data_IF_213615814810
#
_entry.id   IF_213615814810
#
_cell.length_a   1.000
_cell.length_b   1.000
_cell.length_c   1.000
_cell.angle_alpha   90.00
_cell.angle_beta   90.00
_cell.angle_gamma   90.00
#
_symmetry.space_group_name_H-M   'P 1'
#
loop_
_entity.id
_entity.type
_entity.pdbx_description
1 polymer ?
#
# COMPACT_ATOMS: atom_id res chain seq x y z
N UNK A 1 14.47 -1.60 -16.34
CA UNK A 1 14.31 -1.70 -15.13
C UNK A 1 13.15 -1.55 -14.23
N UNK A 2 12.32 -0.68 -14.51
CA UNK A 2 10.97 -0.37 -13.83
C UNK A 2 9.94 -1.86 -14.05
N UNK A 3 10.03 -2.45 -14.82
CA UNK A 3 9.02 -3.85 -15.35
C UNK A 3 9.66 -4.32 -14.17
N UNK A 4 11.21 -4.55 -13.37
CA UNK A 4 12.05 -5.32 -12.00
C UNK A 4 11.42 -5.35 -10.82
N UNK A 5 10.77 -3.75 -10.86
CA UNK A 5 10.28 -2.89 -9.66
C UNK A 5 8.80 -3.40 -9.59
N UNK A 6 7.80 -3.63 -10.86
CA UNK A 6 6.43 -3.65 -10.99
C UNK A 6 5.94 -4.90 -11.05
N UNK A 7 6.62 -6.19 -11.31
CA UNK A 7 6.46 -7.32 -11.74
C UNK A 7 5.94 -7.61 -10.06
N UNK A 8 6.80 -7.65 -9.15
CA UNK A 8 6.85 -8.35 -7.94
C UNK A 8 5.66 -7.35 -7.16
N UNK A 9 5.12 -6.70 -7.27
CA UNK A 9 3.82 -5.96 -6.84
C UNK A 9 2.73 -6.09 -7.37
N UNK A 10 2.82 -6.38 -8.99
CA UNK A 10 1.21 -6.97 -9.78
C UNK A 10 1.35 -8.29 -9.41
N UNK A 11 2.35 -9.14 -8.98
CA UNK A 11 2.39 -10.78 -8.86
C UNK A 11 1.57 -11.28 -7.48
N UNK A 12 2.46 -10.41 -6.17
CA UNK A 12 1.61 -10.55 -4.97
C UNK A 12 -0.10 -10.03 -5.31
N UNK A 13 -0.39 -8.52 -6.07
CA UNK A 13 -1.83 -8.52 -6.28
C UNK A 13 -2.65 -9.43 -7.06
N UNK A 14 -2.03 -9.70 -7.72
CA UNK A 14 -2.94 -10.90 -9.02
C UNK A 14 -3.20 -12.20 -7.90
N UNK A 15 -2.18 -12.72 -6.76
CA UNK A 15 -2.38 -14.05 -6.35
C UNK A 15 -3.23 -13.57 -5.15
N UNK A 16 -3.42 -12.19 -4.83
CA UNK A 16 -4.36 -11.64 -3.60
C UNK A 16 -5.89 -11.99 -4.51
N UNK A 17 -5.97 -11.32 -5.42
CA UNK A 17 -7.19 -11.14 -6.89
C UNK A 17 -7.62 -12.91 -6.57
N UNK A 18 -7.02 -13.57 -7.01
CA UNK A 18 -7.65 -15.32 -7.46
C UNK A 18 -7.66 -15.74 -5.97
N UNK A 19 -6.66 -15.61 -4.92
CA UNK A 19 -7.45 -15.56 -3.82
C UNK A 19 -8.63 -15.66 -3.15
N UNK A 20 -8.56 -13.80 -3.61
CA UNK A 20 -10.28 -13.29 -2.97
C UNK A 20 -11.58 -13.84 -3.98
N UNK A 21 -10.96 -14.47 -5.44
CA UNK A 21 -12.23 -14.48 -6.28
C UNK A 21 -12.78 -16.11 -5.96
N UNK A 22 -12.05 -16.75 -5.79
CA UNK A 22 -12.06 -17.86 -4.99
C UNK A 22 -13.28 -18.45 -3.95
N UNK A 23 -13.17 -17.29 -3.15
CA UNK A 23 -14.16 -17.69 -1.78
C UNK A 23 -15.48 -16.16 -2.15
N UNK A 24 -16.58 -16.70 -1.63
CA UNK A 24 -17.83 -15.92 -1.36
C UNK A 24 -17.72 -14.81 -0.95
N UNK A 25 -16.91 -14.30 -0.82
CA UNK A 25 -16.66 -12.54 -0.12
C UNK A 25 -16.81 -11.44 -0.75
N UNK A 26 -17.56 -11.51 -1.72
CA UNK A 26 -17.77 -9.96 -2.34
C UNK A 26 -18.93 -9.22 -1.30
N UNK A 27 -19.71 -10.36 -0.99
CA UNK A 27 -20.63 -9.41 0.14
C UNK A 27 -20.64 -8.79 1.39
N UNK A 28 -19.31 -9.59 2.40
CA UNK A 28 -19.37 -9.10 3.50
C UNK A 28 -18.00 -7.90 3.16
N UNK A 29 -17.26 -7.79 1.72
CA UNK A 29 -16.15 -7.20 1.48
C UNK A 29 -16.94 -5.76 1.67
N UNK A 30 -17.94 -5.66 0.48
CA UNK A 30 -18.47 -4.70 0.26
C UNK A 30 -19.82 -4.15 1.84
N UNK A 31 -20.18 -4.85 2.48
CA UNK A 31 -20.74 -4.30 3.42
C UNK A 31 -19.32 -3.98 4.17
N UNK A 32 -17.99 -4.02 4.90
CA UNK A 32 -17.19 -4.21 5.02
C UNK A 32 -16.86 -2.88 5.08
N UNK A 33 -16.46 -2.39 3.77
CA UNK A 33 -16.15 -0.98 2.96
C UNK A 33 -17.13 -0.25 3.05
N UNK A 34 -18.55 -0.86 2.76
CA UNK A 34 -19.56 0.54 3.24
C UNK A 34 -19.55 1.46 4.12
N UNK A 35 -19.52 0.75 5.41
CA UNK A 35 -19.52 0.60 6.81
C UNK A 35 -18.46 1.42 7.31
N UNK A 36 -16.84 0.88 6.84
CA UNK A 36 -15.62 1.56 7.07
C UNK A 36 -15.79 3.12 6.36
N UNK A 37 -16.15 3.70 5.19
CA UNK A 37 -16.57 4.28 4.36
C UNK A 37 -17.25 5.37 4.92
N UNK A 38 -18.97 4.84 5.49
CA UNK A 38 -19.77 5.84 6.25
C UNK A 38 -18.91 6.16 7.66
N UNK A 39 -18.64 5.54 8.43
CA UNK A 39 -18.03 5.90 9.61
C UNK A 39 -16.98 6.98 9.80
N UNK A 40 -16.13 6.29 8.77
CA UNK A 40 -14.95 7.31 8.68
C UNK A 40 -15.36 8.52 8.09
N UNK A 41 -16.16 8.59 6.67
CA UNK A 41 -16.41 10.13 6.01
C UNK A 41 -17.47 10.91 6.89
N UNK A 42 -17.95 10.16 7.37
CA UNK A 42 -19.09 10.94 8.88
C UNK A 42 -18.59 11.61 9.81
N UNK A 43 -17.07 11.13 10.38
CA UNK A 43 -16.19 11.22 11.35
C UNK A 43 -15.51 12.41 10.81
N UNK A 44 -15.16 12.52 9.30
CA UNK A 44 -14.12 13.55 9.18
C UNK A 44 -14.73 14.40 8.47
N UNK A 45 -15.98 14.66 7.98
CA UNK A 45 -17.33 15.40 7.55
C UNK A 45 -17.37 16.19 8.70
N UNK A 46 -17.73 15.91 10.28
CA UNK A 46 -18.31 16.42 11.15
C UNK A 46 -17.34 16.76 12.31
N UNK A 47 -16.60 16.73 12.10
CA UNK A 47 -15.05 16.96 13.30
C UNK A 47 -15.77 16.64 14.71
N UNK A 48 -16.37 15.65 14.82
CA UNK A 48 -17.00 15.37 15.86
C UNK A 48 -16.54 14.14 16.56
N UNK A 49 -15.90 13.29 15.97
CA UNK A 49 -15.36 11.81 16.46
C UNK A 49 -13.29 12.52 16.19
N UNK A 50 -13.16 12.57 17.07
CA UNK A 50 -11.48 12.84 17.19
C UNK A 50 -10.84 11.59 17.30
N UNK A 51 -10.93 10.53 16.43
CA UNK A 51 -10.09 9.54 16.48
C UNK A 51 -9.10 9.64 16.24
N UNK A 52 -7.95 9.20 17.41
CA UNK A 52 -7.18 9.79 17.32
C UNK A 52 -5.95 8.82 16.25
N UNK A 53 -5.25 9.38 15.63
CA UNK A 53 -4.57 8.76 14.08
C UNK A 53 -3.96 7.44 14.38
N UNK A 54 -4.44 6.44 13.85
CA UNK A 54 -3.54 5.25 13.75
C UNK A 54 -2.30 5.56 14.18
N UNK A 55 -1.44 5.01 15.39
CA UNK A 55 -0.22 5.50 15.70
C UNK A 55 0.56 4.94 14.70
N UNK A 56 2.15 5.37 14.66
CA UNK A 56 3.43 5.12 13.66
C UNK A 56 3.67 3.60 13.79
N UNK A 57 3.42 2.68 15.08
CA UNK A 57 3.45 1.64 14.68
C UNK A 57 3.17 0.29 13.74
N UNK A 58 2.77 0.79 12.50
CA UNK A 58 2.09 0.44 11.22
C UNK A 58 2.91 1.07 10.07
N UNK A 59 4.29 1.62 10.18
CA UNK A 59 5.74 1.06 9.41
C UNK A 59 6.39 0.31 9.35
N UNK A 60 6.70 -0.17 8.17
CA UNK A 60 7.45 -1.03 8.17
C UNK A 60 8.94 -0.84 9.38
N UNK A 61 8.98 -2.25 10.40
CA UNK A 61 9.51 -1.74 11.12
C UNK A 61 11.54 -1.68 10.36
N UNK A 62 12.12 -0.86 10.79
CA UNK A 62 13.72 -0.32 10.40
C UNK A 62 14.44 -1.64 10.26
N UNK A 63 14.20 -2.66 11.24
CA UNK A 63 14.72 -3.78 11.51
C UNK A 63 14.33 -4.62 10.29
N UNK A 64 13.42 -4.99 9.81
CA UNK A 64 13.36 -5.33 8.31
C UNK A 64 13.72 -5.18 7.23
N UNK A 65 14.42 -4.25 7.38
CA UNK A 65 14.80 -3.31 5.82
C UNK A 65 16.47 -2.87 6.68
N UNK A 66 16.66 -2.87 7.47
CA UNK A 66 18.55 -2.10 7.66
C UNK A 66 19.64 -3.21 7.42
N UNK A 67 20.21 -2.92 7.30
CA UNK A 67 21.68 -4.29 6.63
C UNK A 67 21.05 -4.75 5.80
N UNK A 68 19.98 -4.77 5.20
CA UNK A 68 19.67 -5.97 4.10
C UNK A 68 20.35 -5.56 2.48
N UNK A 69 20.23 -6.50 2.08
CA UNK A 69 21.07 -6.06 0.43
C UNK A 69 19.54 -5.21 -0.41
N UNK A 70 20.49 -4.69 -1.53
CA UNK A 70 19.30 -3.76 -2.07
C UNK A 70 18.22 -4.76 -2.67
N UNK A 71 18.59 -6.11 -3.28
CA UNK A 71 17.60 -6.66 -3.68
C UNK A 71 16.62 -7.07 -2.46
N UNK A 72 16.65 -8.00 -1.35
CA UNK A 72 15.95 -7.79 0.03
C UNK A 72 14.76 -7.07 0.21
N UNK A 73 15.37 -5.63 0.27
CA UNK A 73 15.14 -3.81 0.89
C UNK A 73 13.58 -3.97 -0.54
N UNK A 74 13.80 -3.93 -1.97
CA UNK A 74 13.04 -3.91 -2.91
C UNK A 74 12.21 -4.91 -2.85
N UNK A 75 12.32 -6.08 -2.43
CA UNK A 75 11.48 -7.33 -1.92
C UNK A 75 10.61 -7.06 -0.97
N UNK A 76 11.13 -6.43 -0.02
CA UNK A 76 9.96 -5.73 1.35
C UNK A 76 9.36 -4.86 0.96
N UNK A 77 9.80 -4.38 0.41
CA UNK A 77 9.17 -2.32 -0.06
C UNK A 77 8.10 -2.83 -1.23
N UNK A 78 8.41 -3.97 -2.26
CA UNK A 78 7.10 -4.25 -2.91
C UNK A 78 6.20 -5.07 -2.89
N UNK A 79 6.85 -5.82 -1.44
CA UNK A 79 5.61 -6.79 -0.69
C UNK A 79 4.58 -6.18 0.12
N UNK A 80 5.43 -5.98 1.16
CA UNK A 80 4.52 -4.74 2.10
C UNK A 80 3.92 -3.40 0.91
N UNK A 81 2.93 -3.41 0.91
CA UNK A 81 2.07 -2.46 0.84
C UNK A 81 2.49 -0.60 0.43
N UNK A 82 3.67 -0.34 0.26
CA UNK A 82 4.81 0.99 0.43
C UNK A 82 4.49 1.35 1.62
N UNK A 83 5.38 3.06 1.89
CA UNK A 83 5.39 3.58 3.20
C UNK A 83 4.61 5.04 2.46
N UNK A 84 3.58 4.80 1.41
CA UNK A 84 3.09 5.68 1.39
C UNK A 84 1.72 6.73 1.81
N UNK A 85 2.52 6.26 3.55
CA UNK A 85 1.27 5.46 4.44
C UNK A 85 0.51 6.82 5.17
N UNK A 86 1.38 7.88 5.46
CA UNK A 86 1.26 9.28 5.97
C UNK A 86 0.93 10.38 5.70
N UNK A 87 -0.54 10.49 5.06
CA UNK A 87 -1.06 11.92 5.14
C UNK A 87 -2.86 12.07 5.48
N UNK A 88 -2.99 12.28 6.91
CA UNK A 88 -3.82 12.23 7.89
C UNK A 88 -5.19 11.11 7.87
N UNK A 89 -5.08 10.25 6.93
CA UNK A 89 -5.14 9.00 6.82
C UNK A 89 -5.40 7.95 5.32
N UNK A 90 -4.79 7.97 4.96
CA UNK A 90 -4.20 7.00 3.87
C UNK A 90 -4.10 5.50 3.98
N UNK A 91 -4.17 5.21 5.11
CA UNK A 91 -4.07 3.70 5.73
C UNK A 91 -5.16 2.64 5.76
N UNK A 92 -6.04 3.50 5.55
CA UNK A 92 -7.64 3.24 5.63
C UNK A 92 -7.96 2.37 4.22
N UNK A 93 -7.88 4.05 3.02
CA UNK A 93 -7.91 2.98 1.90
C UNK A 93 -6.95 2.11 1.53
N UNK A 94 -5.80 2.34 1.66
CA UNK A 94 -4.81 1.28 0.63
C UNK A 94 -5.51 -0.25 1.88
N UNK A 95 -5.54 -0.26 3.33
CA UNK A 95 -6.04 -1.57 3.59
C UNK A 95 -7.47 -1.89 3.39
N UNK A 96 -8.23 -0.90 2.42
CA UNK A 96 -9.62 -1.49 2.13
C UNK A 96 -9.44 -1.96 0.55
N UNK A 97 -8.53 -1.64 -0.17
CA UNK A 97 -8.01 -2.48 -1.26
C UNK A 97 -8.25 -3.89 -2.11
N UNK A 98 -7.60 -4.65 -0.90
CA UNK A 98 -8.30 -5.95 -0.69
C UNK A 98 -9.75 -6.49 -0.62
N UNK A 99 -10.46 -5.40 0.45
CA UNK A 99 -11.86 -5.77 0.30
C UNK A 99 -12.18 -5.23 -0.94
N UNK A 100 -12.14 -4.22 -1.51
CA UNK A 100 -12.77 -3.72 -2.46
C UNK A 100 -11.98 -5.04 -3.84
N UNK A 101 -10.57 -5.32 -3.66
CA UNK A 101 -10.72 -6.71 -5.03
C UNK A 101 -11.83 -7.65 -4.77
N UNK A 102 -11.60 -8.27 -3.63
CA UNK A 102 -12.76 -8.83 -3.34
C UNK A 102 -14.50 -8.99 -3.37
N UNK A 103 -14.99 -7.45 -3.15
CA UNK A 103 -16.38 -6.44 -4.19
C UNK A 103 -16.49 -6.84 -4.92
N UNK A 104 -15.60 -6.62 -5.96
CA UNK A 104 -15.98 -6.49 -7.29
C UNK A 104 -15.76 -8.04 -7.84
N UNK A 105 -15.93 -8.90 -7.09
CA UNK A 105 -16.21 -10.01 -7.60
C UNK A 105 -15.39 -10.68 -9.00
N UNK A 106 -16.04 -10.73 -10.23
CA UNK A 106 -15.83 -11.81 -11.42
C UNK A 106 -14.68 -10.22 -11.87
N UNK A 107 -14.67 -8.80 -11.51
CA UNK A 107 -13.64 -8.24 -12.07
C UNK A 107 -12.95 -7.93 -10.54
N UNK A 108 -12.59 -8.93 -10.08
CA UNK A 108 -11.20 -8.27 -8.70
C UNK A 108 -9.95 -9.26 -9.28
N UNK A 109 -9.98 -9.80 -10.57
CA UNK A 109 -8.14 -10.37 -10.49
C UNK A 109 -7.67 -9.07 -11.75
N UNK A 110 -8.74 -8.31 -12.35
CA UNK A 110 -8.49 -7.26 -13.27
C UNK A 110 -7.94 -6.14 -12.10
N UNK A 111 -9.09 -5.66 -11.06
CA UNK A 111 -8.57 -4.60 -10.46
C UNK A 111 -7.65 -4.87 -9.80
N UNK A 112 -7.35 -5.93 -9.28
CA UNK A 112 -5.74 -6.38 -8.82
C UNK A 112 -4.73 -6.30 -9.42
N UNK A 113 -4.45 -6.64 -10.66
CA UNK A 113 -3.72 -6.70 -11.46
C UNK A 113 -3.51 -4.72 -11.54
N UNK A 114 -4.41 -3.95 -12.17
CA UNK A 114 -4.54 -2.68 -12.03
C UNK A 114 -3.73 -1.96 -11.19
N UNK A 115 -4.18 -2.22 -9.54
CA UNK A 115 -3.61 -1.88 -8.42
C UNK A 115 -2.26 -2.01 -7.90
N UNK A 116 -2.05 -3.30 -8.56
CA UNK A 116 -0.34 -3.73 -8.57
C UNK A 116 0.03 -3.15 -9.26
N UNK A 117 0.00 -2.73 -10.85
CA UNK A 117 0.64 -1.74 -11.47
C UNK A 117 1.02 -0.51 -11.11
N UNK A 118 -0.22 -0.23 -10.80
CA UNK A 118 0.34 1.08 -10.67
C UNK A 118 1.08 1.77 -9.22
N UNK A 119 0.67 0.81 -8.70
CA UNK A 119 1.84 0.56 -7.22
C UNK A 119 3.04 0.28 -7.19
N UNK A 120 3.39 -0.72 -8.21
CA UNK A 120 4.62 -1.27 -8.27
C UNK A 120 5.17 0.30 -9.64
N UNK A 121 4.71 0.39 -10.35
CA UNK A 121 4.74 1.72 -10.85
C UNK A 121 5.30 3.19 -10.36
N UNK A 122 4.88 3.38 -9.29
CA UNK A 122 4.88 4.39 -8.20
C UNK A 122 5.91 4.19 -7.77
N UNK A 123 6.24 2.92 -7.25
CA UNK A 123 7.66 2.61 -6.47
C UNK A 123 8.64 2.85 -7.02
N UNK A 124 8.49 2.16 -8.59
CA UNK A 124 9.77 2.32 -9.18
C UNK A 124 9.85 3.91 -9.93
N UNK A 125 9.02 4.36 -10.16
CA UNK A 125 9.07 6.07 -10.10
C UNK A 125 9.95 6.99 -9.29
N UNK A 126 9.30 6.62 -7.75
CA UNK A 126 9.99 7.16 -6.60
C UNK A 126 11.56 6.76 -6.57
N UNK A 127 12.10 5.97 -7.14
CA UNK A 127 13.57 5.19 -6.51
C UNK A 127 14.27 5.99 -7.72
N UNK A 128 13.75 6.07 -8.87
CA UNK A 128 14.09 6.79 -10.10
C UNK A 128 14.59 7.89 -9.88
N UNK A 129 13.57 8.66 -9.25
CA UNK A 129 13.31 10.38 -8.95
C UNK A 129 14.61 10.61 -7.52
N UNK A 130 14.73 9.47 -6.49
CA UNK A 130 15.55 9.39 -5.77
C UNK A 130 16.77 9.49 -5.92
N UNK A 131 17.28 8.24 -7.23
CA UNK A 131 18.48 8.30 -7.72
C UNK A 131 18.79 9.37 -8.62
N UNK A 132 18.13 9.88 -9.16
CA UNK A 132 18.61 11.40 -10.17
C UNK A 132 18.90 12.39 -8.88
N UNK A 133 18.58 12.28 -7.61
CA UNK A 133 18.90 13.22 -6.71
C UNK A 133 20.04 13.04 -6.07
N UNK A 134 20.93 12.08 -7.04
CA UNK A 134 22.25 11.60 -6.15
C UNK A 134 22.40 11.91 -4.62
N UNK A 135 23.61 11.23 -4.90
CA UNK A 135 23.76 11.36 -3.05
C UNK A 135 23.64 13.43 -2.71
N UNK A 136 22.43 13.54 -2.43
CA UNK A 136 22.53 14.93 -1.38
C UNK A 136 23.69 15.06 -0.40
N UNK A 137 25.09 15.58 -0.35
CA UNK A 137 26.19 15.55 0.05
C UNK A 137 25.47 15.49 1.67
N UNK A 138 26.50 14.23 2.04
CA UNK A 138 26.87 14.52 3.46
C UNK A 138 25.57 13.72 4.54
N UNK A 139 25.59 12.34 4.95
CA UNK A 139 24.49 11.23 5.63
C UNK A 139 24.76 12.26 6.79
N UNK A 140 25.67 12.73 7.14
CA UNK A 140 26.22 12.88 8.94
C UNK A 140 25.17 13.74 8.86
N UNK A 141 24.54 14.53 8.54
CA UNK A 141 23.92 15.57 9.17
C UNK A 141 22.70 15.98 9.33
N UNK A 142 21.92 14.09 9.45
CA UNK A 142 20.36 13.87 9.98
C UNK A 142 20.77 13.35 10.96
N UNK A 143 21.86 13.32 12.06
CA UNK A 143 22.09 12.89 12.92
C UNK A 143 22.61 13.71 14.12
N UNK A 144 22.60 15.45 13.88
CA UNK A 144 22.64 16.21 14.85
C UNK A 144 21.36 17.16 14.56
#
# INVERSE_FOLDING_TARGET
MLAAYAMPAVAVWLLLGLCTSALPLARPALILLTAYSAVYGVTEASDRLQLAAPGRRWQVPQELVAGTTARRRLLVWGSVLGPGFLTRNPYAGFAMLPLAVAAAGRGGLALAGAIGAAHGTGRALALLRDARSGPAGDPMRLLL
#
